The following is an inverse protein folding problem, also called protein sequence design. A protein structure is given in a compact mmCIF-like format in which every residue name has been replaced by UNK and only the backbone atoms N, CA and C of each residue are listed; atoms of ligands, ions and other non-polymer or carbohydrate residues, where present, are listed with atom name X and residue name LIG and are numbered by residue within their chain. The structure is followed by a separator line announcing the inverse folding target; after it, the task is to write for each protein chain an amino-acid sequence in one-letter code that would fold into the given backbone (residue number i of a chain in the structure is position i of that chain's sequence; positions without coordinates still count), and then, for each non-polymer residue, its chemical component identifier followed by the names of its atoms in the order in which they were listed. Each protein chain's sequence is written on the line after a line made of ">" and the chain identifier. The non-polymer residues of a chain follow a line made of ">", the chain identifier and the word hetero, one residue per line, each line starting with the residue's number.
data_IF_152304479294
#
_entry.id   IF_152304479294
#
_cell.length_a   1.000
_cell.length_b   1.000
_cell.length_c   1.000
_cell.angle_alpha   90.00
_cell.angle_beta   90.00
_cell.angle_gamma   90.00
#
_symmetry.space_group_name_H-M   'P 1'
#
loop_
_entity.id
_entity.type
_entity.pdbx_description
1 polymer ?
#
# COMPACT_ATOMS: atom_id res chain seq x y z
N UNK A 1 18.21 4.81 -13.32
CA UNK A 1 17.39 3.70 -12.84
C UNK A 1 18.33 2.45 -13.07
N UNK A 2 18.60 1.49 -12.36
CA UNK A 2 19.65 0.47 -12.99
C UNK A 2 18.72 -1.33 -12.58
N UNK A 3 18.93 -1.89 -13.30
CA UNK A 3 18.55 -3.37 -13.16
C UNK A 3 19.44 -4.31 -13.72
N UNK A 4 19.45 -4.82 -12.87
CA UNK A 4 21.03 -6.26 -13.00
C UNK A 4 22.12 -5.76 -13.41
N UNK A 5 22.69 -4.12 -13.08
CA UNK A 5 24.01 -3.68 -13.28
C UNK A 5 23.57 -2.88 -14.61
N UNK A 6 22.53 -3.17 -15.37
CA UNK A 6 22.27 -2.22 -16.51
C UNK A 6 21.81 -1.06 -16.38
N UNK A 7 21.85 -0.17 -16.70
CA UNK A 7 21.16 1.31 -17.02
C UNK A 7 19.78 0.76 -17.69
N UNK A 8 18.93 1.55 -16.94
CA UNK A 8 17.54 1.23 -17.43
C UNK A 8 16.34 2.60 -17.30
N UNK A 9 15.12 2.90 -18.21
CA UNK A 9 15.02 4.20 -18.44
C UNK A 9 13.99 4.32 -16.89
N UNK A 10 14.04 5.83 -16.70
CA UNK A 10 12.70 5.62 -15.13
C UNK A 10 11.04 5.11 -15.71
N UNK A 11 10.99 5.22 -17.02
CA UNK A 11 9.70 4.45 -17.27
C UNK A 11 9.90 2.82 -17.27
N UNK A 12 10.77 2.45 -17.66
CA UNK A 12 10.85 0.85 -17.29
C UNK A 12 10.60 0.30 -16.06
N UNK A 13 11.76 1.12 -15.40
CA UNK A 13 11.80 1.10 -14.26
C UNK A 13 10.74 0.78 -12.95
N UNK A 14 9.67 1.71 -13.16
CA UNK A 14 8.59 1.68 -12.83
C UNK A 14 7.69 1.05 -13.06
N UNK A 15 7.79 0.32 -14.47
CA UNK A 15 6.85 -0.38 -15.03
C UNK A 15 7.18 -1.61 -14.32
N UNK A 16 8.67 -1.95 -14.10
CA UNK A 16 8.83 -3.31 -13.18
C UNK A 16 8.44 -3.14 -11.85
N UNK A 17 8.66 -2.20 -11.37
CA UNK A 17 8.09 -2.25 -10.03
C UNK A 17 6.59 -2.20 -9.64
N UNK A 18 6.06 -1.94 -10.60
CA UNK A 18 4.28 -1.90 -10.62
C UNK A 18 3.96 -3.00 -11.03
N UNK A 19 4.13 -3.62 -12.47
CA UNK A 19 3.74 -4.44 -13.50
C UNK A 19 4.43 -5.95 -13.54
N UNK A 20 5.85 -5.92 -12.92
CA UNK A 20 6.93 -6.73 -13.27
C UNK A 20 7.29 -7.38 -14.86
N UNK A 21 7.63 -6.23 -15.41
CA UNK A 21 7.35 -6.29 -16.98
C UNK A 21 8.11 -4.85 -17.44
N UNK A 22 8.33 -4.84 -18.66
CA UNK A 22 9.02 -3.70 -19.22
C UNK A 22 7.78 -2.42 -19.95
N UNK A 23 8.16 -1.57 -19.94
CA UNK A 23 7.31 -0.47 -20.36
C UNK A 23 6.45 -0.88 -22.00
N UNK A 24 7.45 -1.54 -22.30
CA UNK A 24 6.88 -1.80 -23.98
C UNK A 24 5.51 -3.14 -23.66
N UNK A 25 5.81 -3.97 -22.36
CA UNK A 25 4.76 -5.03 -22.93
C UNK A 25 3.60 -4.61 -21.82
N UNK A 26 3.45 -3.51 -21.76
CA UNK A 26 2.12 -3.33 -20.78
C UNK A 26 1.17 -3.38 -21.87
N UNK A 27 -0.11 -3.66 -21.45
CA UNK A 27 -1.11 -3.65 -22.13
C UNK A 27 -1.84 -2.01 -22.40
N UNK A 28 -2.97 -1.92 -22.90
CA UNK A 28 -3.42 -0.25 -22.71
C UNK A 28 -4.18 0.03 -21.87
N UNK A 29 -4.48 -0.50 -20.57
CA UNK A 29 -4.55 -0.25 -19.42
C UNK A 29 -3.53 0.19 -18.48
N UNK A 30 -2.37 -0.70 -18.41
CA UNK A 30 -1.48 -0.60 -17.40
C UNK A 30 -0.39 0.54 -18.15
N UNK A 31 -0.38 0.58 -19.81
CA UNK A 31 0.34 1.92 -20.72
C UNK A 31 -0.29 3.37 -19.55
N UNK A 32 -1.88 2.87 -19.66
CA UNK A 32 -2.49 4.43 -19.60
C UNK A 32 -2.12 4.79 -18.19
N UNK A 33 -1.99 3.91 -17.21
CA UNK A 33 -1.71 4.23 -15.59
C UNK A 33 0.25 4.92 -15.39
N UNK A 34 1.21 4.84 -16.79
CA UNK A 34 2.09 5.01 -16.41
C UNK A 34 2.13 6.80 -17.21
N UNK A 35 1.48 6.59 -18.40
CA UNK A 35 1.48 7.56 -19.53
C UNK A 35 0.67 9.00 -18.88
N UNK A 36 -0.13 8.91 -17.61
CA UNK A 36 -1.24 9.98 -17.25
C UNK A 36 -0.35 10.89 -16.37
N UNK A 37 0.78 10.34 -16.44
CA UNK A 37 1.76 11.36 -15.15
C UNK A 37 3.23 11.83 -15.68
N UNK A 38 3.28 13.30 -15.66
CA UNK A 38 4.56 13.75 -15.99
C UNK A 38 5.27 13.77 -14.36
N UNK A 39 5.62 12.26 -14.38
CA UNK A 39 6.28 11.95 -13.42
C UNK A 39 7.38 12.23 -11.90
N UNK A 40 6.92 13.18 -11.44
CA UNK A 40 7.78 13.37 -10.36
C UNK A 40 7.70 12.67 -9.51
N UNK A 41 7.83 11.69 -9.16
CA UNK A 41 6.91 10.80 -8.70
C UNK A 41 7.10 10.83 -6.97
N UNK A 42 8.44 11.56 -6.31
CA UNK A 42 8.42 11.75 -5.39
C UNK A 42 7.21 13.16 -5.41
N UNK A 43 7.17 14.18 -5.66
CA UNK A 43 6.28 14.97 -5.83
C UNK A 43 4.82 14.77 -5.62
N UNK A 44 4.44 13.40 -6.62
CA UNK A 44 2.72 13.52 -7.03
C UNK A 44 2.54 12.18 -5.79
N UNK A 45 3.21 11.20 -5.32
CA UNK A 45 3.52 10.64 -3.85
C UNK A 45 3.19 12.16 -2.71
N UNK A 46 4.17 12.86 -2.40
CA UNK A 46 4.25 14.07 -1.04
C UNK A 46 2.93 14.38 -1.16
N UNK A 47 2.23 14.88 -2.72
CA UNK A 47 1.01 15.61 -2.77
C UNK A 47 -0.68 14.79 -2.70
N UNK A 48 -0.09 13.13 -2.94
CA UNK A 48 -1.43 12.51 -2.64
C UNK A 48 -1.92 11.91 -3.49
N UNK A 49 -1.55 12.54 -4.76
CA UNK A 49 -2.36 12.26 -5.86
C UNK A 49 -1.34 10.94 -6.57
N UNK A 50 -0.59 10.54 -6.55
CA UNK A 50 -0.37 9.22 -7.18
C UNK A 50 -0.86 7.67 -6.38
N UNK A 51 -1.50 8.39 -5.38
CA UNK A 51 -2.12 7.00 -4.42
C UNK A 51 -2.88 6.03 -5.27
N UNK A 52 -3.79 6.29 -6.71
CA UNK A 52 -5.42 5.52 -7.07
C UNK A 52 -4.45 5.12 -8.04
N UNK A 53 -3.64 5.49 -8.71
CA UNK A 53 -3.17 4.72 -10.16
C UNK A 53 -2.02 3.72 -9.48
N UNK A 54 -1.58 3.89 -8.47
CA UNK A 54 -0.09 2.76 -8.08
C UNK A 54 -0.92 1.51 -7.08
N UNK A 55 -2.04 2.27 -6.60
CA UNK A 55 -3.21 1.28 -5.92
C UNK A 55 -3.39 0.52 -7.04
N UNK A 56 -4.39 0.97 -7.91
CA UNK A 56 -4.44 -0.14 -9.39
C UNK A 56 -3.72 -1.00 -9.83
N UNK A 57 -2.58 -0.46 -10.18
CA UNK A 57 -1.71 -1.19 -10.71
C UNK A 57 -1.07 -2.29 -9.52
N UNK A 58 -1.04 -2.04 -8.37
CA UNK A 58 -0.63 -2.96 -7.45
C UNK A 58 -1.72 -4.12 -6.84
N UNK A 59 -2.85 -3.44 -6.93
CA UNK A 59 -3.86 -4.09 -6.51
C UNK A 59 -4.31 -5.28 -7.90
N UNK A 60 -3.90 -4.91 -8.76
CA UNK A 60 -4.22 -5.86 -9.75
C UNK A 60 -3.42 -6.83 -10.23
N UNK A 61 -1.98 -6.52 -9.77
CA UNK A 61 -1.07 -7.56 -10.26
C UNK A 61 -0.70 -8.00 -8.97
N UNK A 62 -1.00 -8.33 -7.68
CA UNK A 62 -0.69 -9.09 -6.80
C UNK A 62 -1.91 -9.48 -5.63
N UNK A 63 -3.83 -9.26 -6.54
CA UNK A 63 -4.74 -9.41 -6.05
C UNK A 63 -5.33 -9.85 -4.81
N UNK A 64 -4.37 -8.16 -4.76
CA UNK A 64 -4.94 -7.09 -3.06
C UNK A 64 -5.99 -6.34 -3.41
N UNK A 65 -6.57 -6.27 -2.16
CA UNK A 65 -8.59 -5.10 -2.48
C UNK A 65 -8.09 -3.96 -1.84
N UNK A 66 -6.91 -4.03 -1.31
CA UNK A 66 -6.70 -2.65 -0.09
C UNK A 66 -5.22 -2.49 -0.15
N UNK A 67 -5.08 -1.08 -0.81
CA UNK A 67 -3.61 -0.80 -0.57
C UNK A 67 -3.96 0.75 -0.29
N UNK A 68 -2.72 0.83 0.88
CA UNK A 68 -2.52 2.60 1.32
C UNK A 68 -1.77 2.89 1.71
N UNK A 69 -1.25 3.85 1.61
CA UNK A 69 0.33 4.93 1.77
C UNK A 69 0.08 6.14 2.53
N UNK A 70 0.18 6.35 3.40
CA UNK A 70 0.08 7.09 4.54
C UNK A 70 1.72 8.07 4.77
N UNK A 71 1.92 8.68 5.13
CA UNK A 71 3.08 9.76 5.31
C UNK A 71 2.95 10.90 6.31
N UNK A 72 3.71 11.26 7.40
CA UNK A 72 3.84 12.28 8.21
C UNK A 72 4.05 13.64 7.14
N UNK A 73 3.97 14.67 7.82
CA UNK A 73 4.08 16.27 7.25
C UNK A 73 6.00 15.86 6.76
N UNK A 74 5.77 16.42 5.64
CA UNK A 74 7.84 16.07 5.19
C UNK A 74 8.22 14.74 4.68
N UNK A 75 7.49 13.69 4.59
CA UNK A 75 7.40 11.96 4.38
C UNK A 75 9.23 11.63 5.29
N UNK A 76 9.33 12.11 6.30
CA UNK A 76 10.25 11.60 7.34
C UNK A 76 10.20 10.08 7.67
N UNK A 77 8.72 9.93 8.09
CA UNK A 77 8.15 8.41 8.16
C UNK A 77 6.44 8.23 7.56
N UNK A 78 6.75 7.33 7.13
CA UNK A 78 5.48 6.76 6.31
C UNK A 78 5.18 5.27 6.40
N UNK A 79 3.73 4.28 6.27
CA UNK A 79 3.76 3.50 6.08
C UNK A 79 2.89 2.67 5.03
N UNK A 80 3.15 1.47 4.86
CA UNK A 80 2.35 0.98 3.52
C UNK A 80 1.58 -0.39 4.06
N UNK A 81 -0.06 -0.13 4.06
CA UNK A 81 -0.78 -1.32 4.59
C UNK A 81 -1.00 -1.72 3.64
N UNK A 82 -0.99 -3.03 3.20
CA UNK A 82 -2.12 -3.72 2.13
C UNK A 82 -2.68 -4.83 2.65
N UNK A 83 -3.70 -5.05 2.02
CA UNK A 83 -4.82 -6.00 2.85
C UNK A 83 -5.93 -6.60 1.24
N UNK A 84 -6.33 -8.03 2.12
CA UNK A 84 -7.40 -8.29 1.47
C UNK A 84 -8.50 -9.28 2.43
N UNK A 85 -9.43 -9.49 1.39
CA UNK A 85 -10.72 -9.79 1.71
C UNK A 85 -10.59 -11.62 1.67
N UNK A 86 -10.33 -12.17 2.65
CA UNK A 86 -10.04 -14.07 2.65
C UNK A 86 -11.63 -14.42 2.26
N UNK A 87 -12.58 -13.79 2.97
CA UNK A 87 -13.83 -14.29 2.73
C UNK A 87 -14.57 -12.77 2.59
N UNK A 88 -15.94 -12.49 2.50
CA UNK A 88 -16.33 -11.45 2.72
C UNK A 88 -16.57 -10.72 3.61
N UNK A 89 -16.34 -11.26 4.57
CA UNK A 89 -16.44 -11.08 6.38
C UNK A 89 -15.10 -11.29 7.41
N UNK A 90 -14.10 -11.95 6.29
CA UNK A 90 -12.60 -11.59 6.80
C UNK A 90 -11.62 -10.80 6.20
N UNK A 91 -11.00 -10.24 6.81
CA UNK A 91 -10.14 -8.93 5.95
C UNK A 91 -8.71 -9.42 6.65
N UNK A 92 -7.55 -9.20 5.73
CA UNK A 92 -6.43 -9.65 6.82
C UNK A 92 -5.83 -8.35 6.05
N UNK A 93 -4.90 -7.72 6.86
CA UNK A 93 -3.80 -6.57 6.44
C UNK A 93 -2.91 -6.92 7.17
N UNK A 94 -1.58 -6.10 6.19
CA UNK A 94 -0.21 -6.16 6.74
C UNK A 94 0.63 -4.76 6.74
N UNK A 95 0.99 -4.31 7.29
CA UNK A 95 1.13 -2.75 7.61
C UNK A 95 3.28 -3.28 7.90
N UNK A 96 3.73 -2.15 6.90
CA UNK A 96 4.96 -1.88 7.07
C UNK A 96 5.50 -0.74 7.43
N UNK A 97 6.30 -0.09 8.91
CA UNK A 97 6.33 1.84 8.41
C UNK A 97 7.52 1.69 8.03
N UNK A 98 8.03 2.64 7.09
CA UNK A 98 9.32 3.09 6.68
C UNK A 98 9.76 4.54 7.20
N UNK A 99 10.82 4.99 7.41
CA UNK A 99 11.81 6.15 7.74
C UNK A 99 12.68 6.51 6.24
N UNK A 100 12.57 7.49 5.89
CA UNK A 100 13.42 8.14 5.03
C UNK A 100 14.38 8.84 5.00
N UNK A 101 14.80 9.75 6.55
CA UNK A 101 15.62 10.13 7.29
C UNK A 101 16.48 9.27 8.05
N UNK A 102 17.75 8.85 7.81
CA UNK A 102 18.50 8.24 8.64
C UNK A 102 18.81 8.99 10.00
N UNK A 103 18.58 9.58 10.49
CA UNK A 103 18.70 10.16 11.78
C UNK A 103 17.36 9.74 12.53
N UNK A 104 16.09 9.42 12.34
CA UNK A 104 15.02 8.84 12.93
C UNK A 104 15.04 7.45 12.83
N UNK A 105 15.47 6.04 14.02
CA UNK A 105 15.53 4.76 13.57
C UNK A 105 14.25 4.45 14.49
N UNK A 106 13.64 4.73 14.66
CA UNK A 106 12.11 4.33 14.99
C UNK A 106 11.53 4.08 14.25
N UNK A 107 11.79 2.89 13.64
CA UNK A 107 10.47 1.79 12.84
C UNK A 107 9.77 1.13 13.33
N UNK A 108 9.02 1.69 13.94
CA UNK A 108 7.48 0.72 14.20
C UNK A 108 7.46 -0.58 13.88
N UNK A 109 7.46 -1.89 14.22
CA UNK A 109 7.67 -3.41 14.07
C UNK A 109 6.31 -3.36 13.00
N UNK A 110 6.14 -4.81 12.46
CA UNK A 110 5.41 -4.41 11.44
C UNK A 110 3.85 -4.84 11.90
N UNK A 111 2.76 -4.61 11.58
CA UNK A 111 1.39 -4.66 12.10
C UNK A 111 0.44 -5.82 11.26
N UNK A 112 0.61 -7.22 11.42
CA UNK A 112 -0.64 -7.57 11.30
C UNK A 112 -1.63 -7.63 11.43
N UNK A 113 -3.02 -7.42 11.15
CA UNK A 113 -4.60 -7.10 11.47
C UNK A 113 -5.26 -8.55 10.77
N UNK A 114 -6.24 -8.49 11.88
CA UNK A 114 -7.21 -9.77 11.39
C UNK A 114 -8.48 -9.56 11.47
N UNK A 115 -9.26 -8.91 10.89
CA UNK A 115 -10.65 -8.54 11.22
C UNK A 115 -11.80 -9.51 10.61
N UNK A 116 -12.86 -9.83 11.50
CA UNK A 116 -14.03 -10.41 11.35
C UNK A 116 -15.23 -9.64 11.58
N UNK A 117 -16.24 -9.66 10.77
CA UNK A 117 -17.20 -9.19 10.94
C UNK A 117 -18.48 -10.03 11.42
N UNK A 118 -18.64 -9.91 12.36
CA UNK A 118 -19.76 -10.97 13.10
C UNK A 118 -21.46 -10.15 12.72
N UNK A 119 -21.44 -9.13 12.70
CA UNK A 119 -22.81 -8.34 12.63
C UNK A 119 -22.59 -7.35 11.39
N UNK A 120 -23.63 -6.48 10.88
CA UNK A 120 -23.20 -4.97 10.38
C UNK A 120 -22.95 -4.06 11.36
N UNK A 121 -22.86 -3.98 12.50
CA UNK A 121 -22.55 -3.43 13.61
C UNK A 121 -21.74 -3.75 14.51
N UNK A 122 -21.26 -5.54 14.33
CA UNK A 122 -19.95 -5.37 15.31
C UNK A 122 -18.75 -6.16 14.67
N UNK A 123 -18.10 -6.44 15.17
CA UNK A 123 -16.67 -6.87 14.39
C UNK A 123 -15.79 -7.71 15.65
N UNK A 124 -14.81 -8.54 14.91
CA UNK A 124 -13.77 -8.40 16.15
C UNK A 124 -12.67 -8.65 15.71
N UNK A 125 -11.90 -8.12 16.20
CA UNK A 125 -10.07 -7.37 15.08
C UNK A 125 -9.45 -8.56 16.39
N UNK A 126 -8.17 -8.65 15.32
CA UNK A 126 -7.10 -9.67 16.48
C UNK A 126 -5.70 -8.76 15.72
N UNK A 127 -4.84 -8.36 16.65
CA UNK A 127 -3.64 -7.48 16.06
C UNK A 127 -2.51 -7.96 16.76
N UNK A 128 -1.23 -8.08 15.36
CA UNK A 128 0.00 -7.88 15.97
C UNK A 128 0.86 -6.83 15.94
N UNK A 129 1.66 -6.11 16.38
CA UNK A 129 2.91 -5.47 16.64
C UNK A 129 4.08 -5.86 16.85
N UNK A 130 4.81 -6.73 16.41
CA UNK A 130 6.37 -6.88 17.37
C UNK A 130 5.65 -7.40 18.74
N UNK A 131 5.84 -7.14 19.77
CA UNK A 131 5.79 -7.87 21.05
C UNK A 131 3.97 -7.39 21.77
N UNK A 132 3.78 -6.77 21.27
CA UNK A 132 2.44 -6.16 21.18
C UNK A 132 1.60 -6.72 20.56
N UNK A 133 0.38 -7.48 21.44
CA UNK A 133 -1.00 -8.19 20.30
C UNK A 133 -2.40 -8.31 21.34
N UNK A 134 -3.05 -8.05 20.54
CA UNK A 134 -4.64 -7.40 21.06
C UNK A 134 -5.99 -7.81 20.43
N UNK A 135 -7.08 -8.19 21.28
CA UNK A 135 -8.08 -8.67 20.62
C UNK A 135 -9.11 -7.32 20.85
N UNK A 136 -9.67 -7.16 20.36
CA UNK A 136 -10.76 -5.39 19.77
C UNK A 136 -12.28 -5.99 20.04
N UNK A 137 -13.64 -5.83 20.56
CA UNK A 137 -14.24 -5.97 19.81
C UNK A 137 -15.12 -4.37 19.54
N UNK A 138 -15.49 -4.48 18.52
CA UNK A 138 -15.94 -3.54 17.83
C UNK A 138 -17.41 -3.01 17.57
N UNK A 139 -18.28 -2.30 17.98
CA UNK A 139 -19.47 -1.75 17.38
C UNK A 139 -20.13 -0.45 17.14
N UNK A 140 -19.76 -0.76 16.17
CA UNK A 140 -20.03 0.57 15.14
C UNK A 140 -21.77 0.92 15.18
N UNK A 141 -21.95 1.70 15.74
CA UNK A 141 -23.32 2.75 16.04
C UNK A 141 -23.34 3.63 14.68
N UNK A 142 -24.26 4.09 14.09
CA UNK A 142 -24.72 5.12 12.91
C UNK A 142 -26.42 5.66 14.08
N UNK A 143 -25.82 7.23 13.99
CA UNK A 143 -27.06 7.89 14.41
C UNK A 143 -27.70 8.44 12.97
N UNK A 144 -29.20 8.35 12.92
CA UNK A 144 -30.17 8.87 11.45
C UNK A 144 -30.41 10.55 12.34
#
# INVERSE_FOLDING_TARGET
>A
FSLDGAPIQEKDAISYLLFNKSSNQLDSRESSSIQGSNLDLARDLALGQLSNVVKDALQSSLGLDVIEISGEEGWSQGSVSIGKYITNNLFLSYQRTFALDKKNKQIEPEKISLEYQLLKSLFLQATNQGSDSGFDFIFKWTWK
#
